data_IF_368445289780
#
_entry.id   IF_368445289780
#
_cell.length_a   1.000
_cell.length_b   1.000
_cell.length_c   1.000
_cell.angle_alpha   90.00
_cell.angle_beta   90.00
_cell.angle_gamma   90.00
#
_symmetry.space_group_name_H-M   'P 1'
#
loop_
_entity.id
_entity.type
_entity.pdbx_description
1 polymer ?
#
# COMPACT_ATOMS: atom_id res chain seq x y z
N UNK A 1 26.68 9.66 28.25
CA UNK A 1 26.99 9.55 26.84
C UNK A 1 26.03 8.56 25.76
N UNK A 2 25.53 9.61 25.19
CA UNK A 2 24.61 8.69 23.92
C UNK A 2 25.60 7.52 22.87
N UNK A 3 24.98 7.04 23.38
CA UNK A 3 25.49 5.65 22.27
C UNK A 3 25.07 5.57 20.67
N UNK A 4 25.45 5.95 19.49
CA UNK A 4 24.67 5.42 18.13
C UNK A 4 24.69 4.32 17.97
N UNK A 5 23.88 4.40 17.13
CA UNK A 5 23.70 2.70 16.82
C UNK A 5 22.96 2.37 15.45
N UNK A 6 23.88 2.39 14.45
CA UNK A 6 23.67 2.39 12.80
C UNK A 6 22.81 0.41 12.57
N UNK A 7 21.75 0.97 12.45
CA UNK A 7 20.79 0.13 12.03
C UNK A 7 20.81 -0.08 10.30
N UNK A 8 21.24 0.19 9.69
CA UNK A 8 20.27 0.41 7.94
C UNK A 8 20.69 -1.06 7.25
N UNK A 9 21.76 -1.72 7.88
CA UNK A 9 21.53 -3.31 7.51
C UNK A 9 20.42 -3.81 8.16
N UNK A 10 19.47 -3.54 9.15
CA UNK A 10 18.61 -4.33 9.66
C UNK A 10 17.07 -3.66 8.48
N UNK A 11 17.28 -2.64 7.90
CA UNK A 11 15.92 -1.91 7.38
C UNK A 11 15.99 -2.65 5.91
N UNK A 12 14.96 -3.06 5.44
CA UNK A 12 14.83 -3.11 3.74
C UNK A 12 14.20 -2.05 2.85
N UNK A 13 15.60 -1.79 2.40
CA UNK A 13 15.59 -0.28 1.39
C UNK A 13 14.86 -0.55 0.09
N UNK A 14 15.38 -2.24 -0.81
CA UNK A 14 15.39 -2.37 -1.64
C UNK A 14 13.76 -2.67 -2.62
N UNK A 15 12.96 -3.29 -1.77
CA UNK A 15 11.73 -3.53 -2.11
C UNK A 15 10.25 -2.88 -1.95
N UNK A 16 10.16 -1.98 -2.62
CA UNK A 16 8.77 -1.24 -2.81
C UNK A 16 8.10 -2.16 -3.21
N UNK A 17 6.93 -1.98 -2.23
CA UNK A 17 5.83 -2.81 -2.81
C UNK A 17 5.21 -2.13 -4.40
N UNK A 18 4.39 -3.40 -5.55
CA UNK A 18 4.09 -2.80 -6.88
C UNK A 18 2.66 -3.99 -6.84
N UNK A 19 2.11 -2.94 -7.56
CA UNK A 19 0.82 -3.85 -7.95
C UNK A 19 0.77 -3.53 -9.25
N UNK A 20 0.28 -5.20 -9.82
CA UNK A 20 0.47 -5.26 -11.95
C UNK A 20 -1.57 -5.15 -11.93
N UNK A 21 -1.57 -3.97 -12.48
CA UNK A 21 -2.81 -4.39 -13.52
C UNK A 21 -3.22 -4.68 -14.61
N UNK A 22 -3.05 -5.93 -15.49
CA UNK A 22 -2.65 -6.29 -16.87
C UNK A 22 -1.26 -5.74 -16.73
N UNK A 23 -1.10 -5.21 -18.05
CA UNK A 23 0.53 -4.74 -18.19
C UNK A 23 0.70 -3.15 -17.54
N UNK A 24 -0.13 -2.76 -16.78
CA UNK A 24 0.92 -1.68 -15.83
C UNK A 24 0.64 -2.05 -14.54
N UNK A 25 2.17 -1.62 -14.43
CA UNK A 25 2.79 -2.00 -12.85
C UNK A 25 2.87 -0.34 -12.52
N UNK A 26 2.43 -0.74 -11.44
CA UNK A 26 2.42 0.80 -10.03
C UNK A 26 2.86 0.44 -9.20
N UNK A 27 3.81 1.39 -8.55
CA UNK A 27 4.65 1.75 -7.81
C UNK A 27 3.79 2.05 -6.58
N UNK A 28 3.49 1.40 -4.98
CA UNK A 28 2.83 1.88 -3.90
C UNK A 28 3.81 2.57 -3.00
N UNK A 29 3.12 3.35 -2.54
CA UNK A 29 4.35 4.19 -1.68
C UNK A 29 3.86 3.62 -0.17
N UNK A 30 5.36 2.94 0.62
CA UNK A 30 5.03 1.98 1.65
C UNK A 30 5.72 3.13 2.51
N UNK A 31 5.97 4.62 2.49
CA UNK A 31 6.71 4.94 3.72
C UNK A 31 6.17 5.04 4.90
N UNK A 32 6.88 4.64 6.37
CA UNK A 32 5.76 4.65 7.29
C UNK A 32 4.80 5.94 7.88
N UNK A 33 5.33 6.85 6.79
CA UNK A 33 4.50 8.42 7.42
C UNK A 33 3.02 8.17 6.46
N UNK A 34 3.19 7.45 5.28
CA UNK A 34 1.77 7.25 4.71
C UNK A 34 1.26 6.26 5.00
N UNK A 35 1.59 5.36 5.92
CA UNK A 35 0.86 4.53 6.41
C UNK A 35 0.07 5.04 7.69
N UNK A 36 0.90 5.69 8.79
CA UNK A 36 0.41 5.93 10.22
C UNK A 36 -0.80 7.14 9.58
N UNK A 37 -0.93 7.93 8.16
CA UNK A 37 -1.88 8.50 8.00
C UNK A 37 -3.31 7.48 7.23
N UNK A 38 -2.98 6.59 6.99
CA UNK A 38 -4.20 5.87 6.47
C UNK A 38 -4.63 4.69 7.28
N UNK A 39 -3.42 4.45 8.01
CA UNK A 39 -4.36 3.81 9.27
C UNK A 39 -5.68 3.98 10.50
N UNK A 40 -5.71 5.11 10.71
CA UNK A 40 -6.98 5.54 11.34
C UNK A 40 -8.10 5.66 10.46
N UNK A 41 -7.38 6.07 8.39
CA UNK A 41 -8.78 5.91 7.66
C UNK A 41 -9.53 4.37 7.52
N UNK A 42 -8.66 3.58 8.02
CA UNK A 42 -9.25 1.85 7.66
C UNK A 42 -9.75 1.49 8.92
N UNK A 43 -9.65 2.02 9.91
CA UNK A 43 -10.39 1.76 11.20
C UNK A 43 -12.56 2.40 11.52
N UNK A 44 -12.31 3.27 9.87
CA UNK A 44 -13.46 4.10 9.94
C UNK A 44 -14.29 3.39 8.87
N UNK A 45 -15.24 4.45 8.43
CA UNK A 45 -16.09 4.04 7.39
C UNK A 45 -15.45 4.49 6.26
N UNK A 46 -14.54 3.49 5.31
CA UNK A 46 -14.30 3.71 4.10
C UNK A 46 -15.34 4.57 3.04
N UNK A 47 -15.08 5.86 2.93
CA UNK A 47 -16.11 6.20 2.10
C UNK A 47 -15.21 6.93 0.61
N UNK A 48 -15.97 7.69 -0.19
CA UNK A 48 -15.27 7.45 -1.46
C UNK A 48 -14.07 9.03 -1.09
N UNK A 49 -13.86 9.94 -0.38
CA UNK A 49 -13.66 10.51 0.02
C UNK A 49 -12.25 10.28 0.84
N UNK A 50 -12.31 9.04 1.63
CA UNK A 50 -10.95 8.57 2.53
C UNK A 50 -10.58 7.84 0.80
N UNK A 51 -11.21 6.90 0.43
CA UNK A 51 -10.31 6.04 -0.64
C UNK A 51 -9.52 7.12 -1.94
N UNK A 52 -10.02 8.42 -1.75
CA UNK A 52 -9.31 9.30 -3.37
C UNK A 52 -8.35 10.10 -1.88
N UNK A 53 -8.25 10.53 -0.80
CA UNK A 53 -7.22 10.90 0.01
C UNK A 53 -6.21 9.68 0.34
N UNK A 54 -6.84 8.60 0.85
CA UNK A 54 -5.71 7.46 0.42
C UNK A 54 -5.11 6.88 -0.95
N UNK A 55 -5.46 6.84 -1.94
CA UNK A 55 -4.83 7.13 -3.41
C UNK A 55 -3.92 7.68 -3.30
N UNK A 56 -4.22 9.44 -3.10
CA UNK A 56 -2.94 10.23 -2.93
C UNK A 56 -2.22 9.84 -2.26
N UNK A 57 -2.10 9.79 -1.06
CA UNK A 57 -1.37 9.18 -0.05
C UNK A 57 -0.13 7.83 -0.46
N UNK A 58 -0.89 6.54 -1.21
CA UNK A 58 -0.14 5.64 -1.50
C UNK A 58 0.31 5.55 -3.27
N UNK A 59 -0.24 6.73 -4.33
CA UNK A 59 0.66 6.69 -5.51
C UNK A 59 0.76 8.03 -6.22
N UNK A 60 1.76 7.74 -6.68
CA UNK A 60 2.38 9.37 -6.78
C UNK A 60 1.50 9.79 -8.02
N UNK A 61 2.30 11.54 -7.86
CA UNK A 61 1.17 11.95 -9.39
C UNK A 61 1.05 10.79 -11.01
N UNK A 62 2.31 10.45 -11.02
CA UNK A 62 2.98 9.78 -11.96
C UNK A 62 1.98 7.86 -12.20
N UNK A 63 1.94 7.62 -10.91
CA UNK A 63 1.21 6.05 -11.02
C UNK A 63 -0.32 6.97 -11.09
N UNK A 64 -0.64 7.62 -10.29
CA UNK A 64 -2.05 8.52 -10.93
C UNK A 64 -2.87 8.75 -12.56
N UNK A 65 -1.66 8.96 -12.89
CA UNK A 65 -1.44 9.00 -14.28
C UNK A 65 -1.60 7.59 -14.98
N UNK A 66 -1.56 6.76 -14.73
CA UNK A 66 -1.50 5.48 -15.11
C UNK A 66 -2.97 4.84 -14.95
N UNK A 67 -3.16 5.35 -13.80
CA UNK A 67 -4.60 4.83 -13.05
C UNK A 67 -5.52 5.45 -14.14
N UNK A 68 -5.32 6.77 -14.26
CA UNK A 68 -6.77 7.22 -15.56
C UNK A 68 -7.18 7.26 -16.45
N UNK A 69 -5.23 6.60 -17.15
CA UNK A 69 -5.66 5.78 -18.21
C UNK A 69 -6.08 4.47 -18.56
N UNK A 70 -5.97 3.52 -17.36
CA UNK A 70 -6.93 2.36 -17.03
C UNK A 70 -8.41 3.01 -16.68
N UNK A 71 -9.09 3.94 -16.72
CA UNK A 71 -10.80 3.77 -16.51
C UNK A 71 -11.22 3.13 -15.85
N UNK A 72 -10.82 2.71 -14.37
CA UNK A 72 -11.50 1.70 -13.55
C UNK A 72 -12.55 2.40 -13.13
N UNK A 73 -13.47 1.41 -13.17
CA UNK A 73 -14.66 1.66 -12.44
C UNK A 73 -14.66 2.12 -10.84
N UNK A 74 -15.21 2.92 -10.46
CA UNK A 74 -15.58 2.93 -8.99
C UNK A 74 -15.17 1.98 -7.76
N UNK A 75 -15.81 0.51 -8.45
CA UNK A 75 -15.67 -0.29 -7.81
C UNK A 75 -13.95 -1.22 -7.81
N UNK A 76 -13.68 -1.37 -8.91
CA UNK A 76 -12.23 -1.97 -9.20
C UNK A 76 -10.79 -0.81 -8.79
N UNK A 77 -11.55 0.50 -8.52
CA UNK A 77 -10.73 1.45 -8.05
C UNK A 77 -10.58 1.49 -6.48
N UNK A 78 -11.61 1.16 -5.82
CA UNK A 78 -11.75 0.65 -4.39
C UNK A 78 -10.91 -0.32 -4.08
N UNK A 79 -11.00 -1.30 -5.25
CA UNK A 79 -10.29 -2.80 -4.17
C UNK A 79 -8.69 -2.25 -4.52
N UNK A 80 -8.62 -1.86 -5.95
CA UNK A 80 -7.16 -1.28 -6.07
C UNK A 80 -6.52 -0.77 -4.91
N UNK A 81 -7.11 0.43 -4.04
CA UNK A 81 -6.30 1.41 -3.41
C UNK A 81 -6.46 0.46 -1.70
N UNK A 82 -7.56 -0.26 -1.74
CA UNK A 82 -7.75 -1.58 -0.49
C UNK A 82 -6.64 -2.21 -1.08
N UNK A 83 -6.28 -3.15 -1.86
CA UNK A 83 -5.21 -4.14 -1.81
C UNK A 83 -3.60 -3.10 -1.65
N UNK A 84 -3.52 -1.93 -1.85
CA UNK A 84 -2.78 -1.26 -1.75
C UNK A 84 -2.37 -1.00 -0.03
N UNK A 85 -3.13 -0.59 0.64
CA UNK A 85 -2.91 -0.20 1.61
C UNK A 85 -2.83 -1.55 2.44
N UNK A 86 -3.14 -2.58 2.43
CA UNK A 86 -2.94 -3.93 3.05
C UNK A 86 -1.77 -4.23 2.40
N UNK A 87 -1.31 -4.25 1.42
CA UNK A 87 0.27 -4.54 1.20
C UNK A 87 1.61 -3.46 1.86
N UNK A 88 1.03 -2.18 2.04
CA UNK A 88 1.91 -1.45 3.06
C UNK A 88 1.97 -1.63 4.17
N UNK A 89 0.82 -1.71 4.59
CA UNK A 89 -0.01 -2.13 6.26
C UNK A 89 1.07 -3.12 6.47
N UNK A 90 1.45 -3.90 5.75
CA UNK A 90 1.91 -5.27 6.37
C UNK A 90 0.77 -6.43 6.55
N UNK A 91 -0.39 -6.04 5.56
CA UNK A 91 -1.76 -7.08 5.35
C UNK A 91 -0.72 -7.90 4.68
N UNK A 92 -0.76 -9.28 5.14
CA UNK A 92 -0.63 -10.34 4.74
C UNK A 92 -0.89 -10.70 3.20
N UNK A 93 0.12 -10.58 2.35
CA UNK A 93 0.07 -11.07 0.80
C UNK A 93 -1.77 -12.22 0.98
N UNK A 94 -2.08 -11.75 -0.08
CA UNK A 94 -3.51 -12.32 -0.50
C UNK A 94 -2.65 -13.68 -1.68
N UNK A 95 -2.18 -14.09 -1.53
CA UNK A 95 -1.03 -15.36 -1.73
C UNK A 95 -0.35 -16.33 -0.86
N UNK A 96 -0.42 -15.68 -0.11
CA UNK A 96 0.03 -17.18 1.46
C UNK A 96 -1.16 -17.70 1.70
N UNK A 97 -1.99 -18.85 1.41
CA UNK A 97 -2.87 -19.69 2.55
C UNK A 97 -2.13 -20.39 3.90
N UNK A 98 -3.20 -19.37 4.69
CA UNK A 98 -2.63 -19.41 5.95
C UNK A 98 -2.46 -21.65 6.12
N UNK A 99 -1.50 -22.31 6.51
CA UNK A 99 -1.07 -23.52 7.06
C UNK A 99 -1.00 -23.44 8.61
N UNK A 100 -1.78 -23.44 9.22
CA UNK A 100 -1.95 -23.49 10.60
C UNK A 100 -0.95 -25.08 10.66
N UNK A 101 0.54 -24.98 11.03
CA UNK A 101 1.29 -25.69 11.25
C UNK A 101 1.05 -26.04 12.82
N UNK A 102 0.27 -26.98 13.12
CA UNK A 102 0.48 -27.77 14.47
C UNK A 102 1.11 -28.28 14.45
N UNK A 103 1.92 -28.54 15.60
CA UNK A 103 3.32 -29.36 16.32
C UNK A 103 2.85 -29.18 17.43
#
# INVERSE_FOLDING_TARGET
MAKIIDITDKLNFEQKPQIKIKDTVLTVNDEAVALLEILPKLNGNVTPETISDMCNILFDESEMQKLKKLKLNFEDFTTLVQSAVEIVAGGEEPGETATPATT
#
